data_IF_222526251386
#
_entry.id   IF_222526251386
#
_cell.length_a   1.000
_cell.length_b   1.000
_cell.length_c   1.000
_cell.angle_alpha   90.00
_cell.angle_beta   90.00
_cell.angle_gamma   90.00
#
_symmetry.space_group_name_H-M   'P 1'
#
loop_
_entity.id
_entity.type
_entity.pdbx_description
1 polymer ?
#
# COMPACT_ATOMS: atom_id res chain seq x y z
N UNK A 1 17.16 71.07 12.90
CA UNK A 1 15.52 71.52 12.79
C UNK A 1 15.72 70.22 14.11
N UNK A 2 15.08 70.30 15.22
CA UNK A 2 13.66 70.26 15.63
C UNK A 2 12.81 69.24 15.04
N UNK A 3 11.96 68.43 16.17
CA UNK A 3 12.19 67.87 17.64
C UNK A 3 11.45 66.65 17.56
N UNK A 4 11.24 66.44 18.80
CA UNK A 4 11.32 66.29 20.37
C UNK A 4 12.36 65.44 21.01
N UNK A 5 11.25 65.42 22.15
CA UNK A 5 12.08 64.26 23.19
C UNK A 5 11.00 63.91 24.77
N UNK A 6 10.92 62.78 24.69
CA UNK A 6 10.92 62.79 26.45
C UNK A 6 9.25 62.83 27.24
N UNK A 7 8.70 61.92 27.91
CA UNK A 7 8.08 61.27 29.11
C UNK A 7 8.15 59.82 29.58
N UNK A 8 8.90 59.07 30.42
CA UNK A 8 8.81 59.82 32.27
C UNK A 8 7.69 58.91 32.62
N UNK A 9 8.32 58.19 33.66
CA UNK A 9 8.93 58.35 34.97
C UNK A 9 9.36 57.10 35.31
N UNK A 10 10.01 57.04 36.43
CA UNK A 10 10.93 56.09 37.22
C UNK A 10 10.13 55.74 38.73
N UNK A 11 10.17 54.47 39.21
CA UNK A 11 9.71 53.83 40.60
C UNK A 11 11.73 52.66 40.75
N UNK A 12 11.93 52.84 41.73
CA UNK A 12 13.08 52.53 42.74
C UNK A 12 12.87 51.43 43.57
N UNK A 13 14.25 50.51 43.47
CA UNK A 13 14.44 49.92 44.84
C UNK A 13 13.48 48.56 45.61
N UNK A 14 14.20 47.61 45.92
CA UNK A 14 14.37 47.03 46.91
C UNK A 14 15.60 45.90 46.60
N UNK A 15 16.79 45.27 47.42
CA UNK A 15 17.58 44.32 47.60
C UNK A 15 16.89 43.17 47.64
N UNK A 16 17.33 41.78 48.22
CA UNK A 16 18.33 41.21 48.12
C UNK A 16 18.30 39.51 47.76
N UNK A 17 19.79 39.46 47.29
CA UNK A 17 20.84 38.57 47.45
C UNK A 17 20.79 37.76 48.01
N UNK A 18 21.46 36.49 48.29
CA UNK A 18 22.01 35.38 49.08
C UNK A 18 21.03 34.42 49.79
N UNK A 19 20.91 33.05 50.37
CA UNK A 19 22.18 32.10 49.73
C UNK A 19 21.79 30.70 50.34
N UNK A 20 22.21 29.70 49.54
CA UNK A 20 21.59 28.55 50.24
C UNK A 20 21.62 27.60 51.37
N UNK A 21 20.69 26.83 52.07
CA UNK A 21 21.66 25.75 52.24
C UNK A 21 20.95 24.17 52.75
N UNK A 22 21.66 23.33 52.32
CA UNK A 22 20.13 21.45 52.42
C UNK A 22 19.99 21.61 53.84
N UNK A 23 18.84 20.29 53.84
CA UNK A 23 19.03 19.32 54.81
C UNK A 23 18.47 18.22 54.10
N UNK A 24 18.61 17.08 53.87
CA UNK A 24 17.93 15.61 54.33
C UNK A 24 17.50 14.94 55.14
N UNK A 25 16.98 14.35 55.64
CA UNK A 25 16.07 13.41 56.34
C UNK A 25 15.42 11.75 55.92
N UNK A 26 16.26 10.95 55.80
CA UNK A 26 15.36 9.05 55.95
C UNK A 26 14.16 9.48 57.24
N UNK A 27 13.47 8.83 56.74
CA UNK A 27 12.30 8.03 57.71
C UNK A 27 11.57 6.90 57.37
N UNK A 28 11.90 5.77 58.07
CA UNK A 28 11.25 4.50 57.50
C UNK A 28 10.09 4.08 58.38
N UNK A 29 9.01 3.61 57.96
CA UNK A 29 8.26 3.04 58.38
C UNK A 29 7.04 1.89 57.68
N UNK A 30 7.05 0.75 57.99
CA UNK A 30 6.10 -0.23 57.78
C UNK A 30 5.12 -0.66 58.90
N UNK A 31 3.65 -0.60 58.45
CA UNK A 31 2.46 -1.50 59.22
C UNK A 31 1.35 -1.07 58.50
N UNK A 32 -0.01 -1.65 58.28
CA UNK A 32 -0.25 -2.80 58.82
C UNK A 32 -1.71 -3.49 57.75
N UNK A 33 -2.07 -4.52 58.20
CA UNK A 33 -3.40 -5.26 57.31
C UNK A 33 -4.82 -4.51 57.50
N UNK A 34 -5.38 -5.13 56.43
CA UNK A 34 -7.07 -4.19 56.42
C UNK A 34 -8.28 -4.76 57.25
N UNK A 35 -9.54 -4.36 57.57
CA UNK A 35 -10.29 -4.42 56.49
C UNK A 35 -11.58 -3.66 56.86
N UNK A 36 -12.57 -3.75 55.93
CA UNK A 36 -14.19 -3.72 56.03
C UNK A 36 -15.02 -2.69 55.52
N UNK A 37 -15.93 -2.89 54.66
CA UNK A 37 -17.33 -2.33 54.53
C UNK A 37 -17.35 -0.48 54.05
N UNK A 38 -18.22 -0.52 53.13
CA UNK A 38 -19.37 -0.86 52.24
C UNK A 38 -19.94 -0.99 50.93
N UNK A 39 -20.20 -1.30 50.07
CA UNK A 39 -21.40 -1.36 49.30
C UNK A 39 -22.15 0.26 48.23
N UNK A 40 -21.81 -0.06 47.17
CA UNK A 40 -22.43 -1.09 46.57
C UNK A 40 -21.92 -0.86 45.08
N UNK A 41 -22.54 -1.43 43.62
CA UNK A 41 -22.76 -3.02 43.30
C UNK A 41 -22.38 -3.09 42.23
N UNK A 42 -22.08 -4.55 42.50
CA UNK A 42 -21.70 -5.46 41.10
C UNK A 42 -22.97 -5.82 40.60
N UNK A 43 -22.98 -6.47 39.40
CA UNK A 43 -22.20 -6.99 38.53
C UNK A 43 -22.71 -7.50 37.11
N UNK A 44 -21.85 -7.50 35.79
CA UNK A 44 -22.17 -8.46 34.92
C UNK A 44 -23.03 -9.92 34.89
N UNK A 45 -23.86 -10.20 34.42
CA UNK A 45 -24.20 -11.76 33.50
C UNK A 45 -24.50 -12.08 32.88
N UNK A 46 -23.90 -12.99 32.17
CA UNK A 46 -24.10 -13.62 30.52
C UNK A 46 -25.05 -14.88 31.07
N UNK A 47 -26.14 -14.36 30.22
CA UNK A 47 -27.05 -14.99 30.04
C UNK A 47 -28.16 -14.59 28.67
N UNK A 48 -28.88 -15.47 28.12
CA UNK A 48 -29.72 -14.74 27.44
C UNK A 48 -28.69 -14.27 25.76
N UNK A 49 -27.92 -15.61 25.17
CA UNK A 49 -27.76 -15.70 23.93
C UNK A 49 -28.98 -17.04 23.32
N UNK A 50 -30.13 -16.45 23.51
CA UNK A 50 -31.26 -17.42 23.11
C UNK A 50 -32.84 -16.53 22.95
N UNK A 51 -32.87 -15.25 22.68
CA UNK A 51 -33.84 -14.73 21.91
C UNK A 51 -33.71 -13.65 20.91
N UNK A 52 -33.19 -14.25 20.21
CA UNK A 52 -33.45 -13.11 18.32
C UNK A 52 -33.24 -14.22 17.18
N UNK A 53 -34.36 -14.73 17.40
CA UNK A 53 -34.19 -15.90 16.27
C UNK A 53 -35.59 -15.50 15.53
N UNK A 54 -36.52 -14.70 16.10
CA UNK A 54 -37.91 -14.69 15.32
C UNK A 54 -37.91 -13.58 14.83
N UNK A 55 -37.20 -13.05 13.49
CA UNK A 55 -38.28 -11.90 12.71
C UNK A 55 -37.31 -12.41 11.46
N UNK A 56 -37.38 -13.18 10.41
CA UNK A 56 -36.73 -13.14 9.29
C UNK A 56 -37.87 -14.28 8.42
N UNK A 57 -39.01 -14.04 8.45
CA UNK A 57 -40.04 -14.84 7.37
C UNK A 57 -40.69 -14.24 6.64
N UNK A 58 -40.31 -13.04 5.71
CA UNK A 58 -40.88 -12.20 4.85
C UNK A 58 -40.27 -12.20 3.69
N UNK A 59 -40.82 -12.59 2.50
CA UNK A 59 -40.16 -12.37 1.01
C UNK A 59 -38.94 -13.14 0.22
N UNK A 60 -38.24 -13.46 -0.82
CA UNK A 60 -39.46 -13.49 -2.00
C UNK A 60 -39.28 -15.54 -2.56
N UNK A 61 -40.03 -16.61 -2.67
CA UNK A 61 -40.05 -17.28 -3.60
C UNK A 61 -40.45 -16.84 -4.92
N UNK A 62 -38.94 -17.45 -5.75
CA UNK A 62 -39.45 -17.87 -7.28
C UNK A 62 -39.15 -18.56 -7.49
N UNK A 63 -40.58 -19.58 -7.92
CA UNK A 63 -40.85 -20.72 -8.28
C UNK A 63 -40.81 -20.68 -10.27
N UNK A 64 -39.67 -21.37 -10.42
CA UNK A 64 -39.58 -21.56 -11.95
C UNK A 64 -40.87 -22.40 -12.48
N UNK A 65 -41.76 -21.95 -12.96
CA UNK A 65 -42.62 -22.39 -14.10
C UNK A 65 -41.78 -22.65 -15.58
N UNK A 66 -42.51 -23.60 -15.69
CA UNK A 66 -41.75 -24.32 -17.36
C UNK A 66 -42.72 -24.58 -18.05
N UNK A 67 -42.87 -23.65 -19.89
CA UNK A 67 -43.53 -24.48 -21.31
C UNK A 67 -44.64 -23.80 -21.42
N UNK A 68 -45.50 -23.61 -22.54
CA UNK A 68 -44.58 -24.17 -23.80
C UNK A 68 -44.86 -23.22 -24.89
N UNK A 69 -44.49 -23.77 -25.83
CA UNK A 69 -44.62 -23.70 -26.99
C UNK A 69 -44.37 -22.37 -27.90
N UNK A 70 -43.71 -21.76 -28.92
CA UNK A 70 -44.09 -21.85 -30.56
C UNK A 70 -42.93 -22.57 -31.47
N UNK A 71 -43.42 -23.04 -32.71
CA UNK A 71 -42.87 -23.43 -33.78
C UNK A 71 -42.29 -22.66 -34.56
N UNK A 72 -40.96 -22.60 -35.42
CA UNK A 72 -40.58 -23.16 -36.74
C UNK A 72 -39.38 -23.59 -36.48
N UNK A 73 -38.76 -24.31 -38.04
CA UNK A 73 -39.55 -25.18 -38.73
C UNK A 73 -38.69 -25.74 -39.76
N UNK A 74 -37.90 -26.83 -40.00
CA UNK A 74 -36.72 -27.11 -40.85
C UNK A 74 -35.28 -27.64 -40.96
N UNK A 75 -34.52 -27.89 -41.74
CA UNK A 75 -34.47 -28.93 -42.23
C UNK A 75 -33.59 -30.02 -41.89
N UNK A 76 -33.38 -30.89 -42.30
CA UNK A 76 -32.68 -32.28 -41.97
C UNK A 76 -31.12 -32.03 -42.70
N UNK A 77 -30.43 -32.82 -41.99
CA UNK A 77 -29.54 -33.74 -43.28
C UNK A 77 -28.59 -34.87 -41.67
N UNK A 78 -28.55 -36.23 -42.42
CA UNK A 78 -28.14 -37.17 -41.65
C UNK A 78 -26.71 -37.31 -41.64
N UNK A 79 -26.08 -37.97 -40.53
CA UNK A 79 -25.55 -39.61 -40.46
C UNK A 79 -24.78 -39.80 -38.82
N UNK A 80 -25.08 -41.49 -39.08
CA UNK A 80 -25.07 -41.70 -37.90
C UNK A 80 -23.70 -42.90 -37.49
N UNK A 81 -23.45 -43.08 -36.52
CA UNK A 81 -22.17 -43.22 -36.34
C UNK A 81 -21.64 -43.97 -34.94
N UNK A 82 -22.32 -44.98 -34.38
CA UNK A 82 -22.24 -45.91 -33.42
C UNK A 82 -21.47 -45.86 -31.97
N UNK A 83 -22.87 -46.59 -31.30
CA UNK A 83 -22.06 -47.25 -29.85
C UNK A 83 -22.56 -48.81 -29.46
N UNK A 84 -22.20 -49.40 -29.23
CA UNK A 84 -22.76 -50.77 -28.72
C UNK A 84 -22.14 -51.44 -27.33
N UNK A 85 -22.73 -51.91 -26.85
CA UNK A 85 -22.74 -52.11 -25.32
C UNK A 85 -21.60 -53.51 -25.53
N UNK A 86 -21.46 -53.54 -24.26
CA UNK A 86 -20.48 -54.17 -23.10
C UNK A 86 -20.71 -55.25 -22.52
N UNK A 87 -20.71 -57.00 -23.13
CA UNK A 87 -20.85 -57.66 -22.47
C UNK A 87 -20.34 -58.31 -20.96
N UNK A 88 -21.19 -59.14 -20.30
CA UNK A 88 -20.37 -60.34 -19.56
C UNK A 88 -19.51 -61.31 -19.96
N UNK A 89 -18.92 -61.91 -20.00
CA UNK A 89 -18.46 -62.65 -18.41
C UNK A 89 -17.06 -63.22 -18.80
N UNK A 90 -16.39 -63.54 -17.40
CA UNK A 90 -16.10 -64.68 -17.67
C UNK A 90 -15.10 -64.68 -15.56
N UNK A 91 -15.42 -66.24 -15.13
CA UNK A 91 -14.59 -66.19 -13.84
C UNK A 91 -13.36 -67.06 -13.75
N UNK A 92 -12.52 -66.82 -12.61
CA UNK A 92 -11.60 -68.14 -12.19
C UNK A 92 -11.49 -67.38 -10.78
N UNK A 93 -11.39 -69.26 -10.77
CA UNK A 93 -11.38 -69.65 -8.96
C UNK A 93 -9.79 -69.05 -8.54
N UNK A 94 -9.91 -68.80 -7.32
CA UNK A 94 -8.64 -68.70 -6.68
C UNK A 94 -9.10 -69.19 -5.00
N UNK A 95 -8.13 -70.48 -4.74
CA UNK A 95 -8.15 -70.99 -3.68
C UNK A 95 -8.01 -70.64 -2.37
N UNK A 96 -9.17 -70.77 -1.48
CA UNK A 96 -9.30 -70.51 -0.19
C UNK A 96 -8.01 -71.23 0.96
N UNK A 97 -6.88 -70.40 1.09
CA UNK A 97 -6.19 -70.97 2.40
C UNK A 97 -6.20 -69.50 3.67
N UNK A 98 -6.83 -70.52 4.76
CA UNK A 98 -7.08 -69.46 5.85
C UNK A 98 -5.99 -69.65 6.58
N UNK A 99 -5.13 -67.79 6.50
CA UNK A 99 -3.92 -67.84 7.31
C UNK A 99 -4.67 -66.41 8.56
N UNK A 100 -4.45 -67.00 9.49
CA UNK A 100 -4.91 -66.00 10.70
C UNK A 100 -3.95 -64.46 10.76
N UNK A 101 -4.57 -63.30 10.07
CA UNK A 101 -3.82 -62.34 10.03
C UNK A 101 -4.23 -61.03 11.05
N UNK A 102 -3.17 -61.15 12.31
CA UNK A 102 -3.55 -60.22 12.84
C UNK A 102 -4.20 -58.92 12.78
N UNK A 103 -4.89 -58.03 13.27
CA UNK A 103 -5.54 -56.49 12.94
C UNK A 103 -3.66 -55.55 12.88
N UNK A 104 -4.16 -54.79 12.15
CA UNK A 104 -3.39 -53.71 11.75
C UNK A 104 -3.18 -52.81 12.88
N UNK A 105 -2.27 -53.13 13.51
CA UNK A 105 -1.84 -51.85 14.60
C UNK A 105 -1.93 -50.12 14.13
N UNK A 106 -2.86 -49.00 15.22
CA UNK A 106 -2.71 -47.85 14.45
C UNK A 106 -1.23 -46.99 14.87
N UNK A 107 -0.90 -46.74 13.28
CA UNK A 107 0.72 -46.37 13.25
C UNK A 107 0.02 -45.08 13.22
N UNK A 108 0.56 -44.27 13.89
CA UNK A 108 0.35 -42.74 13.53
C UNK A 108 0.90 -42.00 12.49
N UNK A 109 0.08 -42.30 11.29
CA UNK A 109 0.82 -41.79 10.27
C UNK A 109 0.85 -40.21 10.31
N UNK A 110 1.85 -39.99 11.13
CA UNK A 110 2.76 -38.38 10.79
C UNK A 110 2.02 -37.55 9.61
N UNK A 111 1.39 -36.73 9.58
CA UNK A 111 0.96 -35.84 8.46
C UNK A 111 2.43 -34.97 8.20
N UNK A 112 2.97 -35.03 7.09
CA UNK A 112 4.05 -34.92 6.75
C UNK A 112 3.76 -33.40 6.17
N UNK A 113 3.78 -32.06 7.48
CA UNK A 113 3.71 -31.09 6.78
C UNK A 113 4.98 -30.56 5.95
N UNK A 114 4.19 -30.30 4.37
CA UNK A 114 5.76 -29.59 4.01
C UNK A 114 5.77 -28.42 4.40
N UNK A 115 6.93 -28.38 4.40
CA UNK A 115 7.48 -27.01 5.43
C UNK A 115 7.59 -25.87 4.09
N UNK A 116 6.56 -25.58 4.06
CA UNK A 116 7.11 -24.19 3.08
C UNK A 116 8.59 -23.78 3.30
N UNK A 117 9.05 -23.32 2.38
CA UNK A 117 10.26 -22.98 1.77
C UNK A 117 10.51 -21.61 2.35
N UNK A 118 11.82 -21.30 3.38
CA UNK A 118 11.41 -20.05 4.20
C UNK A 118 11.31 -19.04 2.84
N UNK A 119 10.45 -17.87 3.15
CA UNK A 119 10.28 -16.67 2.71
C UNK A 119 11.25 -15.96 3.03
N UNK A 120 11.89 -15.86 1.65
CA UNK A 120 13.18 -14.59 1.49
C UNK A 120 12.77 -13.24 2.67
N UNK A 121 14.02 -13.13 3.54
CA UNK A 121 14.01 -12.01 4.16
C UNK A 121 13.24 -10.42 3.64
N UNK A 122 12.23 -9.50 4.13
CA UNK A 122 11.94 -8.51 3.15
C UNK A 122 13.14 -7.85 2.55
N UNK A 123 13.30 -6.74 1.35
CA UNK A 123 14.42 -6.19 1.05
C UNK A 123 13.83 -4.92 1.82
N UNK A 124 14.78 -4.42 2.98
CA UNK A 124 14.22 -2.95 3.59
C UNK A 124 14.52 -2.21 2.82
N UNK A 125 15.76 -1.89 1.86
CA UNK A 125 15.48 -0.57 1.15
C UNK A 125 14.05 -0.57 0.05
N UNK A 126 13.31 -1.71 0.12
CA UNK A 126 12.22 -1.29 -0.73
C UNK A 126 10.65 -0.79 0.42
N UNK A 127 11.17 -0.93 1.79
CA UNK A 127 9.88 -0.29 2.47
C UNK A 127 10.79 0.29 3.45
N UNK A 128 10.62 2.16 2.89
CA UNK A 128 11.19 3.01 3.73
C UNK A 128 10.47 3.16 4.69
N UNK A 129 10.61 2.61 5.84
CA UNK A 129 10.16 2.62 7.43
C UNK A 129 10.69 3.78 8.21
N UNK A 130 10.11 4.96 8.72
CA UNK A 130 10.40 6.05 9.53
C UNK A 130 11.38 4.93 11.05
N UNK A 131 12.10 5.09 11.09
CA UNK A 131 13.11 4.72 12.65
C UNK A 131 12.15 5.01 13.50
N UNK A 132 11.77 4.03 14.65
CA UNK A 132 11.11 4.01 16.09
C UNK A 132 11.65 5.36 16.63
N UNK A 133 10.75 6.32 16.78
CA UNK A 133 11.41 7.64 17.67
C UNK A 133 11.00 6.97 19.30
N UNK A 134 11.89 7.53 20.25
CA UNK A 134 12.19 6.83 21.18
C UNK A 134 11.28 7.73 22.10
N UNK A 135 10.40 6.67 22.79
CA UNK A 135 9.07 7.01 23.81
C UNK A 135 9.83 8.56 24.67
N UNK A 136 11.02 8.69 24.99
CA UNK A 136 11.42 10.19 25.66
C UNK A 136 11.54 11.13 24.54
N UNK A 137 11.91 11.25 23.29
CA UNK A 137 12.18 11.83 22.62
C UNK A 137 11.10 12.95 22.93
N UNK A 138 11.47 14.07 23.43
CA UNK A 138 10.86 15.17 23.45
C UNK A 138 10.72 15.85 21.87
N UNK A 139 8.94 15.88 22.06
CA UNK A 139 8.59 16.52 20.65
C UNK A 139 9.43 17.73 20.27
N UNK A 140 10.30 17.66 18.84
CA UNK A 140 10.72 18.74 18.87
C UNK A 140 10.12 20.05 19.14
N UNK A 141 10.64 21.37 19.61
CA UNK A 141 10.09 21.96 19.77
C UNK A 141 9.25 23.00 18.77
N UNK A 142 8.14 22.75 18.24
CA UNK A 142 7.91 23.91 17.74
C UNK A 142 7.23 24.70 18.17
N UNK A 143 8.16 26.13 17.98
CA UNK A 143 7.77 26.91 17.93
C UNK A 143 7.59 27.03 16.65
N UNK A 144 6.16 27.80 16.54
CA UNK A 144 5.23 28.08 15.38
C UNK A 144 6.28 28.68 14.62
N UNK A 145 7.37 28.00 13.66
CA UNK A 145 7.75 28.85 12.64
C UNK A 145 7.05 29.94 12.01
N UNK A 146 7.74 30.71 11.41
CA UNK A 146 6.83 31.83 10.64
C UNK A 146 6.07 31.43 9.21
N UNK A 147 4.88 31.86 8.82
CA UNK A 147 4.61 31.27 7.48
C UNK A 147 5.60 32.05 6.23
N UNK A 148 6.51 30.93 5.95
CA UNK A 148 7.59 31.85 5.12
C UNK A 148 6.65 31.08 3.71
N UNK A 149 6.51 32.14 2.86
CA UNK A 149 6.18 31.70 1.36
C UNK A 149 7.20 31.10 0.89
N UNK A 150 6.84 30.24 -0.27
CA UNK A 150 7.53 29.65 -0.94
C UNK A 150 7.01 29.51 -2.68
N UNK A 151 7.72 29.35 -3.56
CA UNK A 151 7.47 29.35 -4.98
C UNK A 151 8.20 27.98 -5.65
N UNK A 152 7.46 27.26 -6.51
CA UNK A 152 8.28 26.74 -7.32
C UNK A 152 8.82 27.42 -8.59
N UNK A 153 9.77 27.00 -9.92
CA UNK A 153 9.94 27.81 -10.61
C UNK A 153 8.87 27.29 -11.85
N UNK A 154 8.35 28.47 -12.60
CA UNK A 154 7.39 28.67 -13.39
C UNK A 154 6.31 28.91 -13.08
N UNK A 155 5.57 28.42 -11.82
CA UNK A 155 4.80 28.47 -11.27
C UNK A 155 4.36 30.33 -10.75
N UNK A 156 3.26 30.62 -11.06
CA UNK A 156 2.80 31.54 -9.87
C UNK A 156 1.70 32.06 -8.67
N UNK A 157 1.73 30.84 -8.48
CA UNK A 157 1.28 29.75 -7.13
C UNK A 157 2.45 30.34 -6.11
N UNK A 158 1.28 30.51 -4.74
CA UNK A 158 2.10 30.53 -3.64
C UNK A 158 2.07 29.69 -1.97
N UNK A 159 3.05 29.35 -1.87
CA UNK A 159 2.21 28.59 -0.51
C UNK A 159 3.25 28.58 0.35
N UNK A 160 2.43 28.99 2.11
CA UNK A 160 3.06 29.07 2.87
C UNK A 160 3.95 27.71 3.37
N UNK A 161 4.90 27.64 4.54
CA UNK A 161 5.58 26.76 5.09
C UNK A 161 4.39 25.82 6.03
N UNK A 162 3.52 26.19 6.17
CA UNK A 162 2.25 25.64 7.14
C UNK A 162 1.51 24.83 6.22
N UNK A 163 0.80 25.08 5.15
CA UNK A 163 -0.08 24.73 3.82
C UNK A 163 1.01 23.35 3.26
N UNK A 164 1.82 23.64 3.08
CA UNK A 164 2.46 22.50 2.23
C UNK A 164 2.55 20.80 2.50
N UNK A 165 3.30 20.76 4.14
CA UNK A 165 3.05 19.71 5.28
C UNK A 165 1.45 19.25 5.53
N UNK A 166 0.47 20.18 5.17
CA UNK A 166 -1.07 20.14 5.99
C UNK A 166 -1.70 19.11 4.67
N UNK A 167 -2.32 18.20 5.42
CA UNK A 167 -2.85 17.14 5.31
C UNK A 167 -4.37 17.69 4.49
N UNK A 168 -4.70 18.58 4.11
CA UNK A 168 -5.73 19.03 3.95
C UNK A 168 -5.53 20.74 3.07
N UNK A 169 -4.72 20.33 2.76
CA UNK A 169 -4.39 21.49 1.72
C UNK A 169 -3.37 20.80 0.88
N UNK A 170 -3.83 21.09 -0.53
CA UNK A 170 -2.57 20.84 -1.97
C UNK A 170 -2.07 21.87 -2.32
N UNK A 171 -0.49 21.45 -2.09
CA UNK A 171 0.05 22.51 -2.81
C UNK A 171 -0.33 22.35 -4.63
N UNK A 172 -0.92 22.78 -5.28
CA UNK A 172 -1.52 22.92 -6.55
C UNK A 172 -0.89 24.21 -7.40
N UNK A 173 0.30 23.54 -7.74
CA UNK A 173 1.36 24.43 -8.50
C UNK A 173 1.24 25.07 -9.82
N UNK A 174 -0.03 23.93 -10.32
CA UNK A 174 0.08 24.43 -11.98
C UNK A 174 -0.98 23.81 -12.24
N UNK A 175 -2.07 24.84 -11.98
CA UNK A 175 -3.78 24.32 -12.25
C UNK A 175 -4.05 24.14 -13.33
N UNK A 176 -3.59 25.02 -14.42
CA UNK A 176 -3.63 24.79 -15.67
C UNK A 176 -3.32 23.57 -16.35
N UNK A 177 -2.29 23.15 -16.00
CA UNK A 177 -2.02 21.17 -16.44
C UNK A 177 -2.70 20.33 -16.10
N UNK A 178 -4.01 20.70 -15.49
CA UNK A 178 -4.79 19.33 -15.52
C UNK A 178 -6.35 19.87 -15.39
N UNK A 179 -7.08 19.10 -15.24
CA UNK A 179 -8.69 19.30 -15.27
C UNK A 179 -8.70 20.20 -13.70
N UNK A 180 -10.10 20.26 -13.57
CA UNK A 180 -10.61 20.96 -12.35
C UNK A 180 -10.72 19.76 -10.74
N UNK A 181 -9.95 20.12 -10.06
CA UNK A 181 -9.92 18.96 -9.18
C UNK A 181 -10.85 18.99 -8.24
N UNK A 182 -11.85 17.60 -7.66
CA UNK A 182 -12.83 17.47 -7.08
C UNK A 182 -12.19 18.10 -5.45
N UNK A 183 -13.22 18.44 -4.75
CA UNK A 183 -12.75 18.74 -3.54
C UNK A 183 -12.40 17.55 -2.95
N UNK A 184 -12.75 15.77 -3.28
CA UNK A 184 -11.99 14.68 -2.83
C UNK A 184 -10.44 14.74 -3.00
N UNK A 185 -10.08 15.46 -3.94
CA UNK A 185 -8.62 15.28 -4.20
C UNK A 185 -7.81 16.42 -3.99
N UNK A 186 -8.50 17.66 -4.05
CA UNK A 186 -8.03 19.41 -3.40
C UNK A 186 -7.94 19.30 -1.93
N UNK A 187 -9.09 18.97 -1.04
CA UNK A 187 -9.27 19.55 0.56
C UNK A 187 -9.61 18.03 0.87
N UNK A 188 -9.89 17.34 0.52
CA UNK A 188 -10.03 16.07 1.55
C UNK A 188 -11.73 16.14 2.88
N UNK A 189 -11.57 15.55 3.18
CA UNK A 189 -12.63 15.82 4.60
C UNK A 189 -12.24 15.71 5.53
N UNK A 190 -12.09 16.64 6.67
CA UNK A 190 -11.74 16.93 7.98
C UNK A 190 -12.71 15.53 8.72
N UNK A 191 -11.97 15.05 10.03
CA UNK A 191 -10.22 15.00 10.24
C UNK A 191 -9.93 13.38 9.30
N UNK A 192 -10.71 12.88 9.31
CA UNK A 192 -10.87 11.54 8.78
C UNK A 192 -10.11 11.22 7.52
N UNK A 193 -10.68 11.84 6.34
CA UNK A 193 -10.02 11.63 4.84
C UNK A 193 -9.19 12.86 4.37
N UNK A 194 -8.07 12.73 4.46
CA UNK A 194 -6.92 13.79 3.66
C UNK A 194 -7.32 13.81 2.15
N UNK A 195 -7.12 15.24 2.09
CA UNK A 195 -7.16 15.48 0.04
C UNK A 195 -6.10 13.93 -0.36
N UNK A 196 -6.49 13.84 -1.56
CA UNK A 196 -5.59 12.61 -2.44
C UNK A 196 -4.45 13.41 -2.92
N UNK A 197 -4.99 14.47 -3.47
CA UNK A 197 -4.11 14.94 -4.27
C UNK A 197 -2.72 15.60 -3.37
N UNK A 198 -2.66 15.61 -2.20
CA UNK A 198 -1.47 15.65 -1.09
C UNK A 198 -0.51 14.22 -1.25
N UNK A 199 -0.86 13.34 -1.41
CA UNK A 199 0.17 11.81 -1.58
C UNK A 199 0.09 11.82 -2.83
N UNK A 200 -0.76 11.68 -3.91
CA UNK A 200 -0.65 11.06 -5.10
C UNK A 200 -0.23 12.59 -5.78
N UNK A 201 -0.38 14.01 -5.38
CA UNK A 201 -0.05 14.84 -6.57
C UNK A 201 -1.43 14.88 -7.23
N UNK A 202 -1.81 16.43 -7.97
CA UNK A 202 -2.43 16.88 -8.54
C UNK A 202 -2.47 16.32 -9.67
N UNK A 203 -1.59 15.91 -10.10
CA UNK A 203 -0.80 15.26 -11.43
C UNK A 203 -0.94 13.74 -11.44
N UNK A 204 -1.39 13.35 -10.14
CA UNK A 204 -1.69 11.42 -10.01
C UNK A 204 -0.50 11.22 -10.32
N UNK A 205 1.17 11.40 -10.65
CA UNK A 205 2.12 10.94 -10.55
C UNK A 205 2.83 9.73 -9.18
N UNK A 206 2.24 10.98 -8.22
CA UNK A 206 2.93 10.12 -6.55
C UNK A 206 4.08 11.06 -6.34
N UNK A 207 4.43 10.37 -5.38
CA UNK A 207 5.90 10.11 -4.87
C UNK A 207 6.21 8.99 -4.61
N UNK A 208 8.02 8.43 -4.52
CA UNK A 208 8.50 6.98 -4.62
C UNK A 208 7.51 6.31 -3.48
N UNK A 209 7.01 7.01 -1.89
CA UNK A 209 6.03 6.58 -1.02
C UNK A 209 4.97 5.94 -1.39
N UNK A 210 4.21 6.90 -2.49
CA UNK A 210 2.60 6.44 -2.86
C UNK A 210 2.69 6.18 -4.07
N UNK A 211 1.61 5.32 -4.64
CA UNK A 211 1.08 4.89 -6.01
C UNK A 211 1.08 6.06 -7.30
N UNK A 212 1.83 6.12 -7.89
CA UNK A 212 1.52 6.66 -9.40
C UNK A 212 -0.08 6.34 -9.44
N UNK A 213 -1.20 6.84 -9.53
CA UNK A 213 -2.68 7.24 -9.90
C UNK A 213 -3.10 7.71 -11.32
N UNK A 214 -2.39 8.66 -12.18
CA UNK A 214 -2.79 8.54 -12.73
C UNK A 214 -2.60 7.62 -14.35
N UNK A 215 -4.03 7.89 -15.17
CA UNK A 215 -3.90 6.64 -16.03
C UNK A 215 -4.36 5.27 -15.79
N UNK A 216 -4.85 5.19 -14.97
CA UNK A 216 -5.36 3.70 -14.02
C UNK A 216 -7.07 3.78 -14.13
N UNK A 217 -7.80 2.87 -14.44
CA UNK A 217 -9.26 2.66 -14.71
C UNK A 217 -10.18 3.34 -13.51
N UNK A 218 -11.18 3.89 -13.51
CA UNK A 218 -11.90 4.49 -12.71
C UNK A 218 -12.12 2.66 -11.56
N UNK A 219 -12.70 1.82 -12.62
CA UNK A 219 -13.13 0.74 -11.65
C UNK A 219 -11.68 0.14 -11.17
N UNK A 220 -10.76 0.25 -11.47
CA UNK A 220 -9.46 -0.58 -11.15
C UNK A 220 -9.56 0.40 -9.40
N UNK A 221 -9.15 1.76 -9.56
CA UNK A 221 -8.99 2.77 -8.96
C UNK A 221 -10.09 2.34 -7.79
N UNK A 222 -11.51 2.20 -7.81
CA UNK A 222 -12.66 1.55 -7.07
C UNK A 222 -12.54 0.35 -6.39
N UNK A 223 -12.20 -0.46 -7.41
CA UNK A 223 -11.17 -1.38 -6.58
C UNK A 223 -10.24 -1.69 -5.56
N UNK A 224 -9.13 -0.68 -5.86
CA UNK A 224 -8.27 -0.53 -4.97
C UNK A 224 -9.13 -0.37 -3.70
N UNK A 225 -9.77 0.48 -3.92
CA UNK A 225 -10.06 1.28 -2.18
C UNK A 225 -10.74 0.61 -1.84
N UNK A 226 -11.62 -0.80 -2.47
CA UNK A 226 -12.33 -1.49 -1.69
C UNK A 226 -11.30 -2.44 -1.05
N UNK A 227 -10.46 -2.60 -1.69
CA UNK A 227 -9.64 -3.98 -1.55
C UNK A 227 -8.34 -2.91 0.28
N UNK A 228 -8.31 -1.74 0.12
CA UNK A 228 -8.25 -1.71 1.22
C UNK A 228 -8.95 -1.33 2.54
N UNK A 229 -10.00 -0.83 2.36
CA UNK A 229 -11.08 -0.74 3.05
C UNK A 229 -11.27 -2.11 4.21
N UNK A 230 -11.54 -3.37 3.27
CA UNK A 230 -11.85 -4.89 3.22
C UNK A 230 -10.57 -5.00 4.25
N UNK A 231 -9.01 -4.57 3.99
CA UNK A 231 -8.16 -5.05 4.52
C UNK A 231 -7.69 -6.52 3.35
N UNK A 232 -8.02 -6.61 2.11
CA UNK A 232 -7.62 -7.66 1.20
C UNK A 232 -6.18 -6.80 0.82
N UNK A 233 -5.95 -5.50 1.02
CA UNK A 233 -4.84 -5.15 0.19
C UNK A 233 -4.32 -4.39 1.45
N UNK A 234 -2.73 -4.81 2.00
CA UNK A 234 -1.68 -4.75 3.04
C UNK A 234 -0.68 -4.92 2.39
N UNK A 235 0.70 -3.90 3.43
CA UNK A 235 1.77 -3.93 3.20
C UNK A 235 2.50 -5.15 3.71
N UNK A 236 3.21 -6.05 3.48
CA UNK A 236 4.02 -6.90 3.60
C UNK A 236 5.10 -6.35 5.32
N UNK A 237 5.49 -5.24 5.31
CA UNK A 237 5.96 -4.31 6.32
C UNK A 237 4.73 -3.79 6.73
N UNK A 238 4.12 -3.81 7.60
CA UNK A 238 3.31 -3.30 8.42
C UNK A 238 3.15 -2.16 8.66
N UNK A 239 4.71 -1.91 9.02
CA UNK A 239 5.61 -0.25 9.56
C UNK A 239 4.87 0.91 8.35
N UNK A 240 4.64 0.44 7.33
CA UNK A 240 4.57 1.68 5.70
C UNK A 240 3.59 2.60 6.42
N UNK A 241 4.46 3.94 6.68
CA UNK A 241 2.87 4.53 6.93
C UNK A 241 1.65 4.97 5.60
N UNK A 242 2.44 5.35 4.92
CA UNK A 242 1.35 5.22 3.28
C UNK A 242 0.50 3.98 3.26
N UNK A 243 1.14 2.85 3.17
CA UNK A 243 -0.41 1.85 3.31
C UNK A 243 -0.87 1.61 4.26
N UNK A 244 -0.27 2.13 5.33
CA UNK A 244 -1.31 2.06 6.84
C UNK A 244 -2.47 3.67 6.45
N UNK A 245 -2.41 4.73 5.89
CA UNK A 245 -3.46 5.61 5.72
C UNK A 245 -4.26 5.90 4.80
N UNK A 246 -4.31 4.95 3.36
CA UNK A 246 -4.72 4.67 2.29
C UNK A 246 -5.82 3.38 3.01
N UNK A 247 -5.33 2.63 4.21
CA UNK A 247 -6.48 1.68 4.88
C UNK A 247 -7.16 2.25 5.55
N UNK A 248 -6.66 3.41 6.39
CA UNK A 248 -7.56 3.98 7.74
C UNK A 248 -8.45 5.20 6.55
N UNK A 249 -8.01 5.68 5.50
CA UNK A 249 -8.82 6.77 4.81
C UNK A 249 -10.32 6.09 4.22
N UNK A 250 -9.73 4.74 3.60
CA UNK A 250 -10.61 3.74 2.70
C UNK A 250 -11.48 3.15 3.44
N UNK A 251 -11.65 3.56 4.61
CA UNK A 251 -12.78 3.23 5.83
C UNK A 251 -13.78 4.31 5.81
N UNK A 252 -13.43 5.61 5.69
CA UNK A 252 -13.78 6.96 6.44
C UNK A 252 -14.56 7.82 5.14
N UNK A 253 -13.61 6.91 3.58
CA UNK A 253 -13.98 8.05 2.36
C UNK A 253 -15.62 7.31 2.14
N UNK A 254 -16.38 8.44 1.66
CA UNK A 254 -17.45 8.19 0.86
C UNK A 254 -17.62 7.35 -0.93
N UNK A 255 -18.86 6.62 -1.29
CA UNK A 255 -18.68 5.71 -2.23
C UNK A 255 -18.73 7.20 -3.54
N UNK A 256 -19.08 8.31 -3.45
CA UNK A 256 -19.29 9.66 -4.02
C UNK A 256 -17.39 10.32 -4.22
N UNK A 257 -17.06 10.18 -2.68
CA UNK A 257 -15.82 11.06 -2.77
C UNK A 257 -14.73 9.91 -3.68
N UNK A 258 -14.64 8.55 -3.08
CA UNK A 258 -13.81 7.73 -3.91
C UNK A 258 -14.31 7.69 -5.69
N UNK A 259 -15.51 7.53 -5.73
CA UNK A 259 -15.81 7.96 -7.41
C UNK A 259 -15.71 9.47 -8.05
N UNK A 260 -15.90 10.10 -7.44
CA UNK A 260 -14.98 11.65 -7.59
C UNK A 260 -13.31 11.26 -7.83
N UNK A 261 -12.65 11.34 -6.97
CA UNK A 261 -10.96 10.57 -7.30
C UNK A 261 -10.71 10.17 -8.48
N UNK A 262 -11.70 8.92 -7.97
CA UNK A 262 -11.20 7.78 -9.35
C UNK A 262 -11.31 8.49 -10.92
N UNK A 263 -12.39 8.74 -11.20
CA UNK A 263 -12.70 9.65 -12.37
C UNK A 263 -11.45 10.57 -12.54
N UNK A 264 -11.27 11.35 -11.38
CA UNK A 264 -10.32 12.55 -12.10
C UNK A 264 -9.25 11.92 -12.40
N UNK A 265 -8.57 10.82 -11.15
CA UNK A 265 -6.80 10.49 -11.61
C UNK A 265 -7.31 9.39 -12.93
N UNK A 266 -8.44 8.41 -13.17
CA UNK A 266 -8.04 8.16 -14.92
C UNK A 266 -8.26 8.99 -15.80
N UNK A 267 -8.88 10.67 -15.74
CA UNK A 267 -9.06 11.24 -16.70
C UNK A 267 -7.21 11.52 -17.07
N UNK A 268 -6.84 11.43 -15.87
CA UNK A 268 -5.15 12.15 -15.85
C UNK A 268 -4.47 11.27 -17.16
N UNK A 269 -3.26 11.25 -17.61
CA UNK A 269 -2.05 10.58 -18.44
C UNK A 269 -0.85 10.60 -17.78
N UNK A 270 -0.62 9.31 -17.50
CA UNK A 270 0.79 9.07 -16.78
C UNK A 270 1.60 9.41 -17.71
N UNK A 271 2.54 10.28 -17.06
CA UNK A 271 3.64 11.32 -17.67
C UNK A 271 4.91 10.60 -17.36
N UNK A 272 6.48 10.35 -18.21
CA UNK A 272 8.07 9.64 -17.45
C UNK A 272 8.04 11.21 -17.20
N UNK A 273 8.60 10.43 -15.44
CA UNK A 273 9.18 11.55 -14.97
C UNK A 273 10.36 11.02 -13.90
N UNK A 274 10.29 9.64 -13.77
CA UNK A 274 11.26 8.28 -13.56
C UNK A 274 12.81 8.29 -14.63
N UNK A 275 13.63 8.97 -14.35
CA UNK A 275 14.66 8.54 -15.10
C UNK A 275 15.62 7.30 -14.33
N UNK A 276 15.64 5.68 -15.06
CA UNK A 276 16.82 4.87 -14.70
C UNK A 276 17.62 5.13 -15.00
N UNK A 277 18.90 4.73 -14.11
CA UNK A 277 20.43 4.31 -14.39
C UNK A 277 20.22 3.02 -13.54
N UNK A 278 21.40 2.29 -14.83
CA UNK A 278 21.65 0.82 -14.77
C UNK A 278 23.54 1.74 -13.86
N UNK A 279 24.01 1.00 -12.82
CA UNK A 279 25.02 1.32 -12.27
C UNK A 279 26.06 0.14 -11.54
N UNK A 280 26.87 0.37 -10.71
CA UNK A 280 27.48 -0.64 -9.95
C UNK A 280 27.41 0.05 -8.41
N UNK A 281 27.77 1.24 -8.35
CA UNK A 281 27.63 1.66 -6.98
C UNK A 281 26.06 3.78 -7.06
N UNK A 282 25.70 3.52 -5.70
CA UNK A 282 24.71 4.81 -5.37
C UNK A 282 25.50 5.72 -4.63
N UNK A 283 24.76 6.92 -4.62
CA UNK A 283 25.24 7.31 -3.40
C UNK A 283 25.01 7.15 -1.73
N UNK A 284 25.29 7.51 -0.70
CA UNK A 284 24.82 6.99 0.56
C UNK A 284 23.16 7.65 0.74
N UNK A 285 22.39 6.99 1.34
CA UNK A 285 20.81 7.14 1.33
C UNK A 285 20.34 7.08 2.96
N UNK A 286 19.77 7.82 3.12
CA UNK A 286 18.66 7.28 4.25
C UNK A 286 17.76 7.61 4.34
N UNK A 287 16.73 6.54 4.99
CA UNK A 287 15.08 7.34 5.35
C UNK A 287 14.56 8.63 5.62
N UNK A 288 14.21 9.02 4.99
CA UNK A 288 13.33 10.59 5.41
C UNK A 288 12.48 10.72 4.67
N UNK A 289 11.33 11.37 5.17
CA UNK A 289 9.66 11.29 4.56
C UNK A 289 9.41 9.93 3.82
N UNK A 290 9.67 9.06 4.55
CA UNK A 290 9.14 8.27 3.77
C UNK A 290 9.36 7.33 2.35
N UNK A 291 10.97 8.55 2.06
CA UNK A 291 11.65 8.07 1.01
C UNK A 291 12.78 7.61 1.23
N UNK A 292 13.70 7.04 0.00
CA UNK A 292 15.27 7.16 0.31
C UNK A 292 15.56 8.08 -0.12
N UNK A 293 16.52 9.08 1.01
CA UNK A 293 17.02 10.67 0.53
C UNK A 293 18.73 10.32 0.97
N UNK A 294 19.37 10.96 -0.23
CA UNK A 294 21.13 11.29 -0.32
C UNK A 294 21.38 12.12 0.87
N UNK A 295 22.23 11.00 1.62
CA UNK A 295 22.78 12.07 2.66
C UNK A 295 24.17 12.68 2.33
N UNK A 296 25.07 11.84 1.73
CA UNK A 296 26.27 12.67 1.24
C UNK A 296 26.41 12.01 -0.70
N UNK A 297 26.65 13.14 -1.45
CA UNK A 297 26.55 12.55 -2.55
C UNK A 297 27.85 12.31 -3.47
N UNK A 298 28.77 12.80 -2.37
CA UNK A 298 30.31 12.59 -3.05
C UNK A 298 30.24 11.15 -2.28
N UNK A 299 29.87 10.39 -1.43
CA UNK A 299 30.60 9.19 -0.60
C UNK A 299 29.55 8.29 -1.53
N UNK A 300 29.97 7.15 -2.03
CA UNK A 300 29.62 6.01 -2.62
C UNK A 300 29.26 4.79 -1.81
N UNK A 301 27.91 3.59 -2.27
CA UNK A 301 28.23 2.36 -1.66
C UNK A 301 27.88 1.44 -3.12
N UNK A 302 28.15 0.22 -2.83
CA UNK A 302 27.47 -0.54 -3.64
C UNK A 302 26.34 -0.68 -4.06
N UNK A 303 25.63 -1.10 -4.94
CA UNK A 303 24.14 -1.00 -5.41
C UNK A 303 23.70 -2.23 -4.77
N UNK A 304 24.74 -3.40 -4.92
CA UNK A 304 24.05 -4.89 -4.49
C UNK A 304 22.89 -5.24 -5.29
N UNK A 305 21.63 -5.74 -4.52
CA UNK A 305 20.55 -6.37 -5.42
C UNK A 305 19.32 -5.51 -4.85
N UNK A 306 19.45 -4.28 -4.92
CA UNK A 306 18.37 -2.91 -4.60
C UNK A 306 17.86 -2.09 -6.03
N UNK A 307 17.00 -1.52 -6.15
CA UNK A 307 16.25 -0.51 -6.33
C UNK A 307 16.50 0.50 -5.39
N UNK A 308 16.99 1.78 -6.13
CA UNK A 308 17.39 2.93 -5.20
C UNK A 308 16.61 4.70 -5.85
N UNK A 309 15.69 4.87 -5.56
CA UNK A 309 14.83 5.82 -5.90
C UNK A 309 14.70 6.69 -5.39
N UNK A 310 15.48 7.96 -5.64
CA UNK A 310 15.78 9.27 -5.18
C UNK A 310 15.01 10.36 -6.29
N UNK A 311 14.93 11.60 -5.31
CA UNK A 311 14.49 12.54 -6.05
C UNK A 311 16.04 13.56 -6.81
N UNK A 312 15.25 13.76 -8.39
CA UNK A 312 16.81 14.48 -8.79
C UNK A 312 16.64 15.75 -8.30
N UNK A 313 15.63 16.86 -7.39
CA UNK A 313 15.92 17.86 -6.77
C UNK A 313 14.87 17.68 -5.46
N UNK A 314 15.30 17.24 -4.38
CA UNK A 314 15.09 17.14 -2.90
C UNK A 314 14.15 18.47 -2.30
N UNK A 315 15.03 19.56 -2.55
CA UNK A 315 14.05 20.86 -1.93
C UNK A 315 12.44 20.88 -2.77
N UNK A 316 12.55 20.73 -4.35
CA UNK A 316 11.96 20.66 -5.21
C UNK A 316 10.68 19.74 -4.77
N UNK A 317 10.95 18.47 -4.56
CA UNK A 317 9.94 17.58 -4.00
C UNK A 317 9.39 17.78 -2.59
N UNK A 318 9.69 17.87 -1.62
CA UNK A 318 9.56 18.91 -0.44
C UNK A 318 8.42 19.50 -0.62
N UNK A 319 8.59 20.98 -1.42
CA UNK A 319 7.62 21.64 -2.45
C UNK A 319 6.36 20.96 -2.93
N UNK A 320 6.04 19.59 -3.21
CA UNK A 320 5.80 18.58 -4.03
C UNK A 320 4.98 19.58 -5.46
N UNK A 321 6.42 19.60 -5.58
CA UNK A 321 6.60 20.55 -7.36
C UNK A 321 6.22 18.99 -7.93
N UNK A 322 5.80 19.22 -8.98
CA UNK A 322 4.96 18.30 -10.08
C UNK A 322 6.15 18.45 -11.30
N UNK A 323 7.03 19.07 -11.13
CA UNK A 323 7.80 19.18 -12.32
C UNK A 323 9.28 18.78 -11.96
N UNK A 324 9.73 18.20 -10.54
CA UNK A 324 10.64 17.37 -9.54
C UNK A 324 10.80 15.93 -10.10
N UNK A 325 11.32 15.44 -10.90
CA UNK A 325 11.84 14.24 -11.22
C UNK A 325 12.41 13.18 -9.85
N UNK A 326 12.24 11.72 -10.53
CA UNK A 326 13.09 11.08 -9.41
C UNK A 326 14.59 10.43 -10.16
N UNK A 327 15.00 9.82 -9.91
CA UNK A 327 16.38 9.02 -10.79
C UNK A 327 16.22 7.50 -9.77
N UNK A 328 15.81 6.52 -10.42
CA UNK A 328 16.06 5.33 -10.19
C UNK A 328 17.04 4.18 -10.27
N UNK A 329 18.38 4.18 -9.22
CA UNK A 329 18.87 3.59 -10.08
C UNK A 329 19.37 2.26 -9.70
N UNK A 330 19.70 1.19 -10.59
CA UNK A 330 18.92 -0.17 -10.54
C UNK A 330 20.29 -1.14 -10.72
N UNK A 331 21.32 -2.51 -10.64
CA UNK A 331 22.22 -3.00 -11.07
C UNK A 331 22.46 -3.16 -12.60
N UNK A 332 23.45 -3.22 -13.21
CA UNK A 332 23.99 -3.34 -14.68
C UNK A 332 23.22 -4.14 -15.06
N UNK A 333 22.86 -4.49 -15.92
CA UNK A 333 21.83 -5.66 -16.65
C UNK A 333 20.63 -5.67 -16.12
N UNK A 334 19.75 -5.05 -15.36
CA UNK A 334 18.42 -5.09 -15.13
C UNK A 334 17.71 -5.23 -16.07
N UNK A 335 17.96 -3.63 -17.01
CA UNK A 335 17.01 -3.67 -17.89
C UNK A 335 16.89 -4.66 -18.80
N UNK A 336 17.82 -5.11 -19.44
CA UNK A 336 18.38 -6.11 -20.01
C UNK A 336 17.59 -7.52 -19.73
N UNK A 337 17.28 -8.33 -18.34
CA UNK A 337 17.50 -9.29 -17.55
C UNK A 337 15.49 -8.96 -17.43
N UNK A 338 15.58 -7.67 -17.15
CA UNK A 338 13.92 -7.48 -16.73
C UNK A 338 12.83 -7.21 -18.23
N UNK A 339 13.22 -7.20 -18.99
CA UNK A 339 12.93 -6.94 -20.48
C UNK A 339 12.67 -8.78 -21.07
N UNK A 340 13.51 -9.29 -20.77
CA UNK A 340 13.07 -11.03 -21.11
C UNK A 340 12.39 -11.46 -19.89
N UNK A 341 12.33 -11.41 -18.85
CA UNK A 341 11.12 -11.84 -17.82
C UNK A 341 10.06 -11.67 -17.94
N UNK A 342 9.70 -9.96 -18.07
CA UNK A 342 8.02 -10.03 -18.85
C UNK A 342 7.52 -9.71 -20.26
N UNK A 343 8.91 -10.68 -20.68
CA UNK A 343 8.28 -10.90 -22.14
C UNK A 343 8.26 -13.06 -22.42
N UNK A 344 8.45 -13.53 -21.84
CA UNK A 344 8.76 -14.88 -21.97
C UNK A 344 8.71 -15.50 -20.55
N UNK A 345 7.82 -14.85 -19.63
CA UNK A 345 7.26 -15.80 -18.35
C UNK A 345 8.51 -15.66 -17.66
N UNK A 346 7.93 -14.54 -16.22
CA UNK A 346 8.44 -14.63 -14.89
C UNK A 346 8.49 -16.25 -14.35
N UNK A 347 9.22 -16.61 -13.64
CA UNK A 347 9.74 -17.93 -13.17
C UNK A 347 8.54 -19.14 -13.94
N UNK A 348 7.61 -19.48 -13.70
CA UNK A 348 6.74 -20.16 -13.94
C UNK A 348 5.34 -19.72 -14.42
N UNK A 349 4.88 -18.44 -14.16
CA UNK A 349 4.03 -18.23 -14.64
C UNK A 349 3.35 -17.72 -16.63
N UNK A 350 2.42 -17.01 -16.58
CA UNK A 350 2.42 -16.70 -17.65
C UNK A 350 2.99 -15.28 -17.74
N UNK A 351 3.90 -14.68 -18.81
CA UNK A 351 4.27 -14.02 -19.04
C UNK A 351 3.55 -12.65 -18.86
N UNK A 352 3.95 -11.17 -18.35
CA UNK A 352 3.43 -9.97 -17.83
C UNK A 352 3.12 -9.14 -19.24
N UNK A 353 3.57 -9.37 -20.40
CA UNK A 353 2.78 -8.84 -21.65
C UNK A 353 1.20 -9.62 -22.21
N UNK A 354 0.78 -10.70 -21.49
CA UNK A 354 -0.18 -11.13 -21.85
C UNK A 354 -1.24 -11.02 -20.98
N UNK A 355 -1.09 -10.38 -20.21
CA UNK A 355 -1.98 -9.67 -19.12
C UNK A 355 -2.03 -8.19 -19.69
N UNK A 356 -1.01 -7.52 -19.18
CA UNK A 356 -0.87 -5.73 -19.02
C UNK A 356 -0.39 -5.66 -20.78
N UNK A 357 -0.82 -6.35 -22.05
CA UNK A 357 -0.59 -6.05 -23.22
C UNK A 357 0.79 -5.98 -23.40
N UNK A 358 0.82 -6.20 -24.79
CA UNK A 358 2.30 -6.24 -25.28
C UNK A 358 3.30 -5.20 -25.05
N UNK A 359 2.70 -3.95 -25.16
CA UNK A 359 3.51 -3.09 -24.69
C UNK A 359 3.76 -2.12 -23.38
N UNK A 360 2.89 -3.13 -22.11
CA UNK A 360 2.78 -3.11 -21.04
C UNK A 360 1.85 -2.22 -20.60
N UNK A 361 1.35 -1.26 -21.32
CA UNK A 361 0.13 -0.27 -21.38
C UNK A 361 -1.32 -0.38 -20.90
N UNK A 362 -1.36 -1.65 -20.15
CA UNK A 362 -2.73 -2.11 -19.74
C UNK A 362 -3.57 -2.77 -20.75
N UNK A 363 -4.77 -3.18 -20.03
CA UNK A 363 -6.10 -3.44 -20.48
C UNK A 363 -7.02 -3.73 -20.00
N UNK A 364 -8.11 -4.22 -20.57
CA UNK A 364 -9.86 -4.04 -19.69
C UNK A 364 -9.10 -5.24 -18.53
N UNK A 365 -8.48 -5.85 -18.72
CA UNK A 365 -8.27 -6.79 -17.20
C UNK A 365 -7.10 -6.54 -16.35
N UNK A 366 -6.07 -5.73 -16.88
CA UNK A 366 -4.76 -5.72 -15.94
C UNK A 366 -4.43 -3.88 -16.20
N UNK A 367 -4.15 -3.42 -14.93
CA UNK A 367 -3.46 -2.18 -14.86
C UNK A 367 -2.32 -1.27 -16.06
N UNK A 368 -2.16 -0.39 -16.71
CA UNK A 368 -0.97 -0.61 -16.98
C UNK A 368 0.18 -0.12 -16.19
N UNK A 369 1.30 -0.95 -16.41
CA UNK A 369 2.51 -0.96 -15.57
C UNK A 369 3.46 -0.44 -16.11
N UNK A 370 4.04 -0.05 -17.10
CA UNK A 370 4.94 1.13 -17.89
C UNK A 370 5.05 2.07 -17.17
N UNK A 371 6.30 2.74 -17.30
CA UNK A 371 6.38 4.13 -16.65
C UNK A 371 6.25 4.33 -14.88
N UNK A 372 6.15 3.16 -14.55
CA UNK A 372 5.88 3.28 -12.89
C UNK A 372 7.17 2.99 -11.97
N UNK A 373 6.71 3.69 -10.98
CA UNK A 373 7.85 3.76 -9.73
C UNK A 373 8.32 1.99 -9.72
N UNK A 374 9.56 2.30 -9.55
CA UNK A 374 10.31 0.75 -9.59
C UNK A 374 9.97 0.55 -7.88
N UNK A 375 10.48 1.15 -6.99
CA UNK A 375 9.87 0.88 -5.60
C UNK A 375 8.60 0.49 -5.18
N UNK A 376 7.55 1.23 -5.79
CA UNK A 376 6.19 1.06 -5.53
C UNK A 376 6.16 -0.27 -6.22
N UNK A 377 6.39 -0.77 -7.89
CA UNK A 377 6.34 -1.88 -8.42
C UNK A 377 6.66 -3.17 -7.89
N UNK A 378 8.13 -2.56 -6.59
CA UNK A 378 8.85 -3.76 -6.20
C UNK A 378 7.95 -4.22 -4.76
N UNK A 379 7.26 -3.31 -3.86
CA UNK A 379 6.51 -3.45 -3.17
C UNK A 379 5.09 -4.36 -3.40
N UNK A 380 5.06 -4.04 -4.58
CA UNK A 380 3.29 -4.46 -4.92
C UNK A 380 3.73 -6.32 -5.65
N UNK A 381 4.73 -6.67 -6.38
CA UNK A 381 5.28 -7.83 -6.63
C UNK A 381 5.25 -8.57 -5.16
N UNK A 382 6.29 -7.95 -4.18
CA UNK A 382 6.50 -8.66 -3.01
C UNK A 382 4.81 -9.30 -2.28
N UNK A 383 4.15 -8.10 -2.34
CA UNK A 383 2.98 -7.98 -1.60
C UNK A 383 2.14 -8.83 -2.16
N UNK A 384 1.96 -9.14 -2.98
CA UNK A 384 1.43 -10.24 -3.92
C UNK A 384 1.62 -11.56 -3.47
N UNK A 385 3.20 -11.82 -3.80
CA UNK A 385 3.71 -13.04 -3.62
C UNK A 385 3.84 -13.46 -1.98
N UNK A 386 3.78 -12.47 -1.16
CA UNK A 386 3.46 -13.32 0.15
C UNK A 386 2.00 -13.14 0.70
N UNK A 387 1.32 -12.82 -0.56
CA UNK A 387 -0.92 -13.34 -0.26
C UNK A 387 -1.19 -11.85 0.55
N UNK A 388 -0.27 -10.43 1.03
CA UNK A 388 -0.88 -9.58 1.70
C UNK A 388 -1.59 -8.43 0.75
N UNK A 389 -1.53 -8.86 -0.64
CA UNK A 389 -2.36 -7.83 -1.65
C UNK A 389 -2.99 -9.62 -1.88
N UNK A 390 -4.43 -9.65 -2.10
CA UNK A 390 -4.94 -10.88 -2.01
C UNK A 390 -6.60 -10.61 -2.33
N UNK A 391 -7.12 -9.16 -2.63
CA UNK A 391 -8.67 -8.78 -3.37
C UNK A 391 -9.16 -9.20 -4.71
N UNK A 392 -10.24 -9.00 -5.28
CA UNK A 392 -10.61 -9.69 -6.40
C UNK A 392 -9.81 -10.03 -7.26
N UNK A 393 -9.12 -8.75 -8.10
CA UNK A 393 -8.04 -8.88 -9.06
C UNK A 393 -6.90 -9.51 -8.68
N UNK A 394 -6.70 -9.50 -7.56
CA UNK A 394 -5.19 -10.13 -7.21
C UNK A 394 -4.65 -11.33 -7.09
N UNK A 395 -6.03 -12.33 -7.60
CA UNK A 395 -5.69 -13.70 -7.49
C UNK A 395 -4.93 -14.23 -9.21
N UNK A 396 -5.41 -13.44 -10.18
CA UNK A 396 -4.57 -13.15 -11.65
C UNK A 396 -3.10 -12.93 -10.89
N UNK A 397 -2.44 -12.50 -10.31
CA UNK A 397 -0.95 -11.93 -10.27
C UNK A 397 -0.09 -12.90 -9.15
N UNK A 398 -0.97 -14.09 -8.79
CA UNK A 398 -0.08 -14.99 -7.87
C UNK A 398 0.76 -15.77 -8.55
N UNK A 399 0.53 -15.95 -9.71
CA UNK A 399 1.32 -17.08 -10.36
C UNK A 399 2.54 -16.79 -10.60
N UNK A 400 2.67 -15.39 -11.31
CA UNK A 400 3.18 -14.60 -12.28
C UNK A 400 4.43 -14.43 -11.30
N UNK A 401 4.20 -14.56 -9.86
CA UNK A 401 5.22 -13.48 -9.11
C UNK A 401 5.68 -14.85 -8.10
N UNK A 402 4.70 -15.77 -7.53
CA UNK A 402 5.18 -16.48 -6.82
C UNK A 402 6.46 -17.20 -6.51
N UNK A 403 7.16 -17.26 -8.02
CA UNK A 403 8.93 -17.95 -8.17
C UNK A 403 9.54 -16.75 -8.51
N UNK A 404 9.31 -15.37 -8.39
CA UNK A 404 9.73 -14.32 -8.27
C UNK A 404 11.48 -14.43 -7.39
N UNK A 405 12.55 -14.20 -7.56
CA UNK A 405 13.53 -14.10 -6.39
C UNK A 405 13.72 -12.16 -6.52
N UNK A 406 13.99 -11.60 -5.59
CA UNK A 406 14.25 -10.31 -4.98
C UNK A 406 15.48 -9.66 -6.72
N UNK A 407 16.13 -10.73 -6.97
CA UNK A 407 16.89 -10.23 -8.42
C UNK A 407 16.09 -10.23 -9.77
N UNK A 408 14.94 -11.10 -9.67
CA UNK A 408 13.98 -10.57 -10.72
C UNK A 408 13.31 -9.43 -10.70
N UNK A 409 12.48 -8.87 -9.16
CA UNK A 409 12.01 -8.32 -8.75
C UNK A 409 12.37 -6.75 -9.11
N UNK A 410 13.52 -6.71 -8.79
CA UNK A 410 14.77 -5.18 -9.62
C UNK A 410 14.50 -5.39 -10.68
N UNK A 411 15.11 -6.73 -11.20
CA UNK A 411 15.62 -6.12 -13.00
C UNK A 411 14.02 -5.92 -13.76
N UNK A 412 12.70 -6.76 -13.27
CA UNK A 412 11.51 -6.32 -13.70
C UNK A 412 11.13 -4.95 -13.63
N UNK A 413 11.07 -4.38 -12.23
CA UNK A 413 10.60 -3.07 -12.05
C UNK A 413 11.52 -1.74 -12.70
N UNK A 414 12.41 -2.14 -12.59
CA UNK A 414 13.91 -1.13 -13.67
C UNK A 414 13.22 -1.37 -15.02
N UNK A 415 13.08 -2.19 -15.25
CA UNK A 415 12.38 -2.51 -16.85
C UNK A 415 11.48 -1.43 -16.96
N UNK A 416 10.56 -1.91 -16.05
CA UNK A 416 9.20 -1.07 -16.22
C UNK A 416 9.13 0.53 -16.11
N UNK A 417 10.24 0.69 -15.29
CA UNK A 417 10.16 2.55 -15.06
C UNK A 417 10.91 2.44 -16.31
N UNK A 418 11.75 2.08 -16.96
CA UNK A 418 12.55 2.70 -18.14
C UNK A 418 11.42 3.17 -19.37
N UNK A 419 10.00 2.04 -19.67
CA UNK A 419 9.64 2.32 -20.50
C UNK A 419 8.79 3.70 -20.59
N UNK A 420 8.58 4.30 -21.79
CA UNK A 420 6.93 4.86 -21.74
C UNK A 420 5.48 4.72 -21.71
N UNK A 421 5.32 5.45 -20.61
CA UNK A 421 4.01 4.84 -20.02
C UNK A 421 2.82 5.07 -21.26
#
# INVERSE_FOLDING_TARGET
MFCARVCGKTRKLIRSKHLQLLFSAEGNGRTGVAPGSNDSCFQLHMQDVRESLKDATKYVSVERKVSPETRYGGGLDDTCGRILPVKRTLASAVLLLATTVPPPSLGQRALAQTATAPVDPLPVWAYPVLPPVPRNAAAPASQPAEARERHVPGSSAMYTSRQIPDLFTVPDWFPQEHGPMPASVADGRRPDVPSCGHCHLPNGLGRPENASVAGLSESYILQQMEDFKTGARKSSEPRLASVTWMIRLSKSITPEEAKSAAAYFAGLKLTKWIRVIETDRVPLTKVENLMMVVTDAKTTEPIGNRVIEISEDFEQTELRNPHSGFIAYVPKGSLARGRQLVTKAPGAGPACTQCHGTNLKGTAIAPPIAGRSPSQMTRQLIDFQRGNRNGAGAAQMKAPVEKLTTVDIVAITGYLASLEP
#
